data_IF_014097724532
#
_entry.id   IF_014097724532
#
_cell.length_a   1.000
_cell.length_b   1.000
_cell.length_c   1.000
_cell.angle_alpha   90.00
_cell.angle_beta   90.00
_cell.angle_gamma   90.00
#
_symmetry.space_group_name_H-M   'P 1'
#
loop_
_entity.id
_entity.type
_entity.pdbx_description
1 polymer ?
#
# COMPACT_ATOMS: atom_id res chain seq x y z
N UNK A 1 24.94 13.66 97.72
CA UNK A 1 24.15 14.58 97.97
C UNK A 1 23.82 15.99 97.43
N UNK A 2 22.80 16.17 97.33
CA UNK A 2 22.47 17.38 96.43
C UNK A 2 22.24 16.84 94.96
N UNK A 3 20.77 16.71 94.44
CA UNK A 3 20.34 18.32 93.80
C UNK A 3 20.81 19.33 93.05
N UNK A 4 20.33 19.41 91.81
CA UNK A 4 19.61 19.43 90.62
C UNK A 4 19.00 21.15 90.45
N UNK A 5 19.12 20.79 89.02
CA UNK A 5 18.50 21.82 88.06
C UNK A 5 19.70 23.63 88.03
N UNK A 6 19.21 23.95 86.84
CA UNK A 6 18.25 23.88 86.02
C UNK A 6 18.42 25.10 84.74
N UNK A 7 18.05 24.62 83.50
CA UNK A 7 17.77 25.77 82.32
C UNK A 7 18.78 26.07 81.68
N UNK A 8 19.07 26.87 80.55
CA UNK A 8 18.18 27.03 79.25
C UNK A 8 18.78 27.59 78.12
N UNK A 9 19.21 27.78 76.98
CA UNK A 9 17.83 27.25 75.38
C UNK A 9 18.93 26.67 74.78
N UNK A 10 17.96 26.87 73.13
CA UNK A 10 18.40 26.30 71.79
C UNK A 10 18.87 25.25 71.48
N UNK A 11 17.84 24.29 70.75
CA UNK A 11 17.26 24.82 69.29
C UNK A 11 18.35 24.54 68.36
N UNK A 12 18.42 23.97 67.33
CA UNK A 12 16.78 23.24 66.75
C UNK A 12 17.18 22.32 65.23
N UNK A 13 16.41 21.78 64.91
CA UNK A 13 16.23 20.79 63.24
C UNK A 13 16.44 19.33 63.66
N UNK A 14 15.68 18.81 63.23
CA UNK A 14 15.42 17.62 62.95
C UNK A 14 13.99 17.35 61.93
N UNK A 15 13.69 16.05 61.52
CA UNK A 15 13.00 16.09 60.23
C UNK A 15 13.26 17.28 58.62
N UNK A 16 13.28 16.48 57.61
CA UNK A 16 12.44 15.31 57.14
C UNK A 16 13.40 14.75 55.82
N UNK A 17 13.48 13.65 55.94
CA UNK A 17 14.47 12.75 54.63
C UNK A 17 13.95 13.31 53.15
N UNK A 18 15.15 13.64 52.16
CA UNK A 18 14.75 13.89 50.92
C UNK A 18 14.05 12.40 50.12
N UNK A 19 13.11 12.02 50.10
CA UNK A 19 12.80 10.95 48.81
C UNK A 19 12.37 11.70 47.35
N UNK A 20 13.66 12.23 46.49
CA UNK A 20 13.87 12.17 45.83
C UNK A 20 12.70 11.03 44.52
N UNK A 21 11.63 11.55 44.28
CA UNK A 21 10.44 10.54 43.75
C UNK A 21 10.71 11.20 41.82
N UNK A 22 12.16 10.33 40.79
CA UNK A 22 12.31 10.81 39.80
C UNK A 22 11.05 9.94 39.13
N UNK A 23 10.30 11.13 38.20
CA UNK A 23 9.21 11.25 37.53
C UNK A 23 9.54 10.68 35.95
N UNK A 24 9.27 9.18 35.94
CA UNK A 24 9.40 9.06 34.86
C UNK A 24 8.32 9.26 33.72
N UNK A 25 8.60 10.31 32.85
CA UNK A 25 8.18 10.68 31.54
C UNK A 25 7.57 9.44 30.76
N UNK A 26 7.00 8.92 30.95
CA UNK A 26 6.41 8.03 29.81
C UNK A 26 6.08 8.85 28.36
N UNK A 27 7.48 9.35 27.77
CA UNK A 27 7.19 9.62 26.34
C UNK A 27 7.32 8.74 25.36
N UNK A 28 6.39 7.58 25.44
CA UNK A 28 5.61 6.70 24.57
C UNK A 28 5.96 7.36 22.92
N UNK A 29 6.82 6.71 21.79
CA UNK A 29 6.92 6.37 20.95
C UNK A 29 5.35 6.35 20.38
N UNK A 30 4.67 7.51 20.10
CA UNK A 30 3.35 7.51 19.61
C UNK A 30 2.38 8.78 19.76
N UNK A 31 2.86 9.45 20.91
CA UNK A 31 2.27 10.92 20.73
C UNK A 31 2.28 12.08 19.74
N UNK A 32 2.61 11.26 18.31
CA UNK A 32 2.37 11.90 17.34
C UNK A 32 0.99 12.60 17.08
N UNK A 33 0.98 13.45 16.45
CA UNK A 33 -0.15 14.25 15.83
C UNK A 33 -1.03 13.38 14.95
N UNK A 34 -2.49 12.68 15.01
CA UNK A 34 -2.98 11.73 13.89
C UNK A 34 -2.62 11.97 13.00
N UNK A 35 -2.52 10.83 11.68
CA UNK A 35 -2.04 11.05 10.42
C UNK A 35 -3.29 11.49 10.04
N UNK A 36 -4.23 11.31 9.78
CA UNK A 36 -5.82 12.15 9.32
C UNK A 36 -5.94 13.48 9.61
N UNK A 37 -4.93 14.04 10.82
CA UNK A 37 -5.77 15.85 10.88
C UNK A 37 -5.72 16.63 9.65
N UNK A 38 -4.94 16.51 8.86
CA UNK A 38 -4.52 17.67 7.69
C UNK A 38 -5.29 17.16 6.48
N UNK A 39 -6.07 16.00 6.72
CA UNK A 39 -6.84 15.52 5.25
C UNK A 39 -7.83 16.57 4.78
N UNK A 40 -8.11 16.89 3.92
CA UNK A 40 -9.09 17.81 3.43
C UNK A 40 -11.07 17.11 3.69
N UNK A 41 -11.75 17.71 3.87
CA UNK A 41 -13.03 17.40 3.92
C UNK A 41 -13.99 17.16 2.94
N UNK A 42 -14.44 15.99 2.23
CA UNK A 42 -15.51 17.09 1.34
C UNK A 42 -16.05 15.05 0.19
N UNK A 43 -16.89 15.46 -0.60
CA UNK A 43 -16.83 14.60 -1.49
C UNK A 43 -16.62 15.39 -3.26
N UNK A 44 -15.35 14.12 -3.60
CA UNK A 44 -14.96 14.47 -4.37
C UNK A 44 -15.62 13.34 -6.10
N UNK A 45 -16.28 14.29 -7.35
CA UNK A 45 -16.53 13.08 -8.57
C UNK A 45 -15.10 12.79 -8.87
N UNK A 46 -15.38 11.27 -9.38
CA UNK A 46 -14.62 10.45 -9.98
C UNK A 46 -15.20 9.71 -11.21
N UNK A 47 -14.36 9.91 -12.52
CA UNK A 47 -14.77 9.23 -13.51
C UNK A 47 -14.05 8.07 -13.61
N UNK A 48 -14.58 6.84 -14.08
CA UNK A 48 -12.96 5.57 -14.27
C UNK A 48 -13.19 5.91 -16.25
N UNK A 49 -12.50 6.10 -16.67
CA UNK A 49 -12.54 6.63 -18.40
C UNK A 49 -12.09 4.80 -18.59
N UNK A 50 -11.01 4.02 -18.37
CA UNK A 50 -10.95 3.19 -18.58
C UNK A 50 -10.18 1.66 -17.45
N UNK A 51 -11.00 0.73 -17.25
CA UNK A 51 -10.11 -0.42 -16.77
C UNK A 51 -9.55 -1.65 -17.14
N UNK A 52 -8.48 -1.91 -17.47
CA UNK A 52 -8.06 -3.21 -17.92
C UNK A 52 -6.66 -4.06 -17.17
N UNK A 53 -7.27 -5.27 -17.77
CA UNK A 53 -6.39 -6.32 -17.16
C UNK A 53 -6.52 -7.73 -18.06
N UNK A 54 -5.60 -8.25 -18.94
CA UNK A 54 -5.61 -9.34 -19.60
C UNK A 54 -6.22 -10.73 -18.84
N UNK A 55 -7.50 -11.01 -19.26
CA UNK A 55 -8.58 -12.03 -18.73
C UNK A 55 -8.03 -13.17 -19.07
N UNK A 56 -6.88 -13.56 -19.79
CA UNK A 56 -6.25 -14.88 -20.26
C UNK A 56 -4.69 -14.30 -20.06
N UNK A 57 -3.61 -14.92 -19.04
CA UNK A 57 -2.23 -15.13 -18.98
C UNK A 57 -1.92 -16.29 -18.64
N UNK A 58 -0.60 -16.05 -18.88
CA UNK A 58 0.11 -17.40 -18.76
C UNK A 58 1.17 -17.64 -17.00
N UNK A 59 1.61 -18.44 -17.26
CA UNK A 59 2.44 -18.61 -15.32
C UNK A 59 3.91 -18.16 -15.58
N UNK A 60 4.44 -17.38 -14.99
CA UNK A 60 5.65 -17.02 -15.19
C UNK A 60 5.68 -15.84 -16.30
N UNK A 61 4.66 -15.75 -16.55
CA UNK A 61 4.50 -13.95 -17.73
C UNK A 61 4.14 -12.97 -16.89
N UNK A 62 4.43 -11.86 -17.34
CA UNK A 62 4.41 -10.14 -17.05
C UNK A 62 2.73 -9.61 -17.93
N UNK A 63 2.49 -9.15 -16.81
CA UNK A 63 0.80 -8.53 -17.64
C UNK A 63 0.96 -6.92 -17.22
N UNK A 64 0.50 -6.00 -17.72
CA UNK A 64 -0.16 -4.93 -17.44
C UNK A 64 -1.63 -4.63 -16.43
N UNK A 65 -1.86 -4.35 -14.75
CA UNK A 65 -3.13 -3.93 -14.63
C UNK A 65 -2.92 -2.49 -14.97
N UNK A 66 -4.03 -1.57 -15.69
CA UNK A 66 -4.27 -0.78 -15.91
C UNK A 66 -5.54 0.55 -15.57
N UNK A 67 -5.67 1.29 -15.02
CA UNK A 67 -6.54 2.12 -14.72
C UNK A 67 -6.78 3.24 -14.73
N UNK A 68 -7.44 4.53 -15.68
CA UNK A 68 -7.48 5.34 -16.01
C UNK A 68 -8.39 6.25 -15.00
N UNK A 69 -8.41 7.26 -14.26
CA UNK A 69 -8.95 8.10 -13.53
C UNK A 69 -9.01 9.84 -14.29
N UNK A 70 -10.25 10.19 -14.34
CA UNK A 70 -10.56 11.40 -14.12
C UNK A 70 -11.28 12.40 -13.41
N UNK A 71 -10.62 13.37 -13.38
CA UNK A 71 -11.52 14.36 -11.83
C UNK A 71 -12.41 15.29 -12.87
N UNK A 72 -13.64 14.93 -13.41
CA UNK A 72 -15.04 15.68 -14.18
C UNK A 72 -15.49 16.99 -13.09
N UNK A 73 -14.95 16.76 -11.91
CA UNK A 73 -15.63 18.03 -10.37
C UNK A 73 -14.63 19.45 -10.89
N UNK A 74 -15.05 20.45 -10.83
CA UNK A 74 -14.53 21.90 -9.94
C UNK A 74 -13.41 21.97 -9.31
N UNK A 75 -13.09 21.17 -7.89
CA UNK A 75 -12.64 20.97 -7.06
C UNK A 75 -11.23 20.00 -7.19
N UNK A 76 -9.99 20.81 -7.14
CA UNK A 76 -8.70 19.52 -6.72
C UNK A 76 -8.90 18.63 -5.72
N UNK A 77 -8.57 17.24 -6.14
CA UNK A 77 -8.60 16.21 -5.53
C UNK A 77 -7.40 16.31 -4.85
N UNK A 78 -7.60 16.22 -3.06
CA UNK A 78 -6.10 16.10 -2.87
C UNK A 78 -5.27 14.91 -2.62
N UNK A 79 -6.02 13.61 -2.64
CA UNK A 79 -5.01 12.70 -3.36
C UNK A 79 -5.60 11.72 -3.73
N UNK A 80 -5.52 11.44 -5.47
CA UNK A 80 -6.32 10.33 -5.80
C UNK A 80 -5.28 9.16 -5.70
N UNK A 81 -6.58 8.27 -5.11
CA UNK A 81 -5.38 6.71 -4.71
C UNK A 81 -6.72 5.82 -5.69
N UNK A 82 -6.00 4.39 -5.68
CA UNK A 82 -6.51 3.27 -5.77
C UNK A 82 -6.20 2.06 -4.80
N UNK A 83 -7.27 1.67 -4.00
CA UNK A 83 -7.23 0.30 -3.40
C UNK A 83 -7.58 -0.73 -4.26
N UNK A 84 -6.51 -1.87 -4.65
CA UNK A 84 -6.45 -2.86 -5.07
C UNK A 84 -7.08 -4.01 -4.43
N UNK A 85 -8.12 -4.23 -3.80
CA UNK A 85 -9.13 -5.20 -2.80
C UNK A 85 -10.18 -5.28 -2.96
N UNK A 86 -10.72 -6.71 -2.44
CA UNK A 86 -12.21 -7.09 -3.07
C UNK A 86 -13.28 -6.48 -1.81
N UNK A 87 -14.13 -6.98 -1.96
CA UNK A 87 -14.84 -6.33 -0.82
C UNK A 87 -15.61 -7.62 -0.27
N UNK A 88 -15.75 -7.41 1.33
CA UNK A 88 -16.01 -9.25 1.81
C UNK A 88 -14.47 -9.52 2.42
N UNK A 89 -12.98 -9.25 1.89
CA UNK A 89 -11.97 -9.77 2.34
C UNK A 89 -11.63 -8.99 3.62
N UNK A 90 -12.06 -9.74 4.42
CA UNK A 90 -12.01 -9.34 5.81
C UNK A 90 -10.79 -9.81 6.67
N UNK A 91 -9.44 -9.40 5.85
CA UNK A 91 -8.48 -10.57 6.47
C UNK A 91 -7.19 -9.17 5.90
N UNK A 92 -7.73 -8.10 6.30
CA UNK A 92 -5.84 -7.34 5.51
C UNK A 92 -4.97 -7.13 6.83
N UNK A 93 -3.92 -7.76 6.44
CA UNK A 93 -2.73 -7.38 7.87
C UNK A 93 -2.71 -5.85 8.31
N UNK A 94 -2.22 -5.38 9.46
CA UNK A 94 -1.69 -3.90 9.53
C UNK A 94 -0.05 -4.26 9.26
N UNK A 95 -0.23 -3.74 7.88
CA UNK A 95 1.66 -3.40 7.03
C UNK A 95 1.41 -3.28 6.00
N UNK A 96 1.83 -1.83 5.60
CA UNK A 96 1.85 -1.61 3.62
C UNK A 96 2.71 -2.39 3.39
N UNK A 97 2.65 -3.87 3.16
CA UNK A 97 3.23 -3.95 1.71
C UNK A 97 3.35 -3.57 0.42
N UNK A 98 4.36 -3.09 0.07
CA UNK A 98 4.29 -2.41 -1.45
C UNK A 98 4.26 -3.32 -2.46
N UNK A 99 4.32 -4.45 -2.22
CA UNK A 99 4.12 -5.74 -3.20
C UNK A 99 2.50 -6.10 -3.41
N UNK A 100 1.39 -5.55 -1.97
CA UNK A 100 0.15 -6.07 -2.26
C UNK A 100 -0.02 -7.64 -1.85
N UNK A 101 1.16 -7.66 -0.73
CA UNK A 101 0.96 -8.97 0.37
C UNK A 101 0.94 -8.37 1.61
N UNK A 102 -0.55 -8.01 2.24
CA UNK A 102 -1.09 -8.37 3.42
C UNK A 102 -1.44 -10.00 3.38
N UNK A 103 -0.90 -10.33 5.08
CA UNK A 103 -1.08 -11.61 6.08
C UNK A 103 -2.55 -12.29 5.77
N UNK A 104 -3.57 -11.94 4.74
CA UNK A 104 -4.44 -12.16 4.86
C UNK A 104 -5.12 -11.99 3.17
N UNK A 105 -4.21 -12.08 2.09
CA UNK A 105 -4.76 -12.37 0.74
C UNK A 105 -5.00 -11.13 0.73
N UNK A 106 -4.28 -10.16 -0.04
CA UNK A 106 -4.55 -8.47 -0.48
C UNK A 106 -4.99 -8.72 -1.45
N UNK A 107 -4.91 -7.53 -2.46
CA UNK A 107 -5.01 -7.46 -3.95
C UNK A 107 -4.47 -8.42 -5.23
N UNK A 108 -3.54 -8.55 -5.25
CA UNK A 108 -2.73 -9.51 -5.62
C UNK A 108 -1.93 -10.92 -4.81
N UNK A 109 -2.60 -11.50 -3.76
CA UNK A 109 -2.36 -12.35 -3.30
C UNK A 109 -3.40 -13.46 -3.39
N UNK A 110 -3.32 -14.85 -2.78
CA UNK A 110 -4.32 -15.25 -1.97
C UNK A 110 -3.81 -15.76 -0.89
N UNK A 111 -4.98 -16.52 -0.29
CA UNK A 111 -4.84 -17.60 1.17
C UNK A 111 -4.79 -18.48 0.73
N UNK A 112 -3.94 -19.75 1.22
CA UNK A 112 -3.77 -21.01 1.14
C UNK A 112 -3.89 -21.69 2.35
N UNK A 113 -4.61 -22.83 2.16
CA UNK A 113 -5.12 -23.69 3.33
C UNK A 113 -4.28 -24.84 3.67
N UNK A 114 -2.73 -24.92 3.20
CA UNK A 114 -2.00 -25.45 3.99
C UNK A 114 -1.69 -25.47 5.17
N UNK A 115 -1.56 -26.57 5.59
CA UNK A 115 -1.50 -26.75 6.99
C UNK A 115 0.56 -26.37 7.29
N UNK A 116 0.74 -25.84 8.85
CA UNK A 116 2.05 -25.76 9.91
C UNK A 116 2.15 -24.28 9.12
N UNK A 117 1.68 -23.58 8.41
CA UNK A 117 1.71 -22.15 7.89
C UNK A 117 1.70 -20.86 9.05
N UNK A 118 2.26 -20.25 9.29
CA UNK A 118 2.50 -19.04 10.38
C UNK A 118 1.66 -17.89 9.54
N UNK A 119 2.18 -17.78 8.49
CA UNK A 119 1.49 -16.55 7.46
C UNK A 119 0.61 -17.40 6.57
N UNK A 120 -0.66 -17.00 5.95
CA UNK A 120 -1.38 -18.11 4.94
C UNK A 120 -1.55 -17.18 3.17
N UNK A 121 -1.14 -16.04 3.26
CA UNK A 121 -0.99 -15.37 2.47
C UNK A 121 -0.08 -15.94 1.43
N UNK A 122 -0.09 -15.69 0.15
CA UNK A 122 1.04 -16.15 -0.90
C UNK A 122 0.61 -15.83 -2.07
N UNK A 123 1.46 -15.08 -3.06
CA UNK A 123 1.23 -13.92 -4.03
C UNK A 123 0.75 -15.03 -5.22
N UNK A 124 -0.58 -14.25 -5.54
CA UNK A 124 -1.18 -15.24 -6.94
C UNK A 124 -0.28 -14.28 -8.12
N UNK A 125 -0.18 -12.99 -8.06
CA UNK A 125 0.72 -11.75 -8.65
C UNK A 125 1.79 -11.64 -8.01
N UNK A 126 2.85 -11.36 -8.53
CA UNK A 126 4.22 -10.74 -8.20
C UNK A 126 4.54 -9.35 -8.58
N UNK A 127 4.15 -7.80 -7.78
CA UNK A 127 4.55 -6.40 -8.36
C UNK A 127 5.42 -6.36 -8.75
N UNK A 128 6.12 -6.28 -9.99
CA UNK A 128 7.32 -5.63 -10.07
C UNK A 128 7.28 -4.35 -10.30
N UNK A 129 6.56 -3.23 -10.81
CA UNK A 129 6.35 -1.77 -10.73
C UNK A 129 4.57 -1.42 -10.24
N UNK A 130 4.79 -0.50 -9.20
CA UNK A 130 3.61 0.22 -8.89
C UNK A 130 3.09 1.51 -9.95
N UNK A 131 1.74 2.13 -10.01
CA UNK A 131 1.83 3.22 -10.30
C UNK A 131 2.47 4.14 -9.79
N UNK A 132 3.03 5.47 -10.74
CA UNK A 132 3.53 6.60 -10.47
C UNK A 132 3.41 7.55 -11.26
N UNK A 133 3.59 8.37 -11.04
CA UNK A 133 3.02 9.99 -11.64
C UNK A 133 4.18 10.29 -12.61
N UNK A 134 5.10 9.82 -12.52
CA UNK A 134 6.31 10.31 -13.18
C UNK A 134 6.71 8.61 -13.77
N UNK A 135 7.09 8.31 -14.56
CA UNK A 135 7.44 7.24 -14.95
C UNK A 135 8.94 6.28 -13.95
N UNK A 136 9.54 5.72 -13.07
CA UNK A 136 10.57 5.43 -12.84
C UNK A 136 11.84 4.92 -14.04
N UNK A 137 12.72 5.84 -14.17
CA UNK A 137 14.03 4.90 -14.86
C UNK A 137 14.86 4.19 -13.54
N UNK A 138 14.56 2.81 -14.05
CA UNK A 138 14.92 1.65 -12.72
C UNK A 138 16.36 1.57 -12.39
N UNK A 139 17.74 2.37 -12.45
CA UNK A 139 18.77 2.33 -12.14
C UNK A 139 18.95 1.03 -11.17
N UNK A 140 19.20 -0.42 -11.91
CA UNK A 140 19.80 -1.22 -11.00
C UNK A 140 20.45 -1.15 -9.89
N UNK A 141 21.36 0.17 -9.10
CA UNK A 141 22.29 0.34 -8.45
C UNK A 141 21.85 0.70 -7.08
N UNK A 142 20.44 1.36 -7.32
CA UNK A 142 19.87 2.68 -6.80
C UNK A 142 18.87 2.33 -6.33
N UNK A 143 18.69 2.06 -4.96
CA UNK A 143 17.31 1.95 -3.79
C UNK A 143 16.63 3.17 -4.04
N UNK A 144 15.95 4.17 -5.27
CA UNK A 144 15.41 4.90 -5.04
C UNK A 144 14.05 5.34 -3.68
N UNK A 145 13.75 5.86 -3.27
CA UNK A 145 12.61 6.09 -2.71
C UNK A 145 11.76 5.93 -3.01
N UNK A 146 10.65 5.01 -2.62
CA UNK A 146 8.88 4.74 -3.38
C UNK A 146 8.65 6.03 -3.33
N UNK A 147 8.65 6.78 -4.54
CA UNK A 147 7.52 7.90 -4.70
C UNK A 147 6.10 7.05 -4.45
N UNK A 148 5.27 7.53 -3.28
CA UNK A 148 4.17 7.64 -2.96
C UNK A 148 3.81 6.26 -2.46
N UNK A 149 4.45 5.63 -1.92
CA UNK A 149 3.93 4.22 -1.04
C UNK A 149 3.65 4.86 -0.14
N UNK A 150 2.18 4.32 0.27
CA UNK A 150 1.20 4.80 1.48
C UNK A 150 1.00 3.90 2.59
N UNK A 151 1.04 3.78 4.04
CA UNK A 151 1.31 2.64 4.60
C UNK A 151 -0.04 2.00 4.92
N UNK A 152 -0.86 2.39 3.86
CA UNK A 152 -2.34 1.62 3.66
C UNK A 152 -2.07 0.54 2.57
N UNK A 153 -2.38 -0.80 2.84
CA UNK A 153 -1.82 -1.96 2.39
C UNK A 153 -3.19 -1.97 0.99
N UNK A 154 -2.41 -2.78 0.32
CA UNK A 154 -2.67 -2.73 -1.82
C UNK A 154 -3.18 -0.98 -2.00
N UNK A 155 -3.15 -0.54 -1.58
CA UNK A 155 -3.07 1.16 -1.59
C UNK A 155 -2.16 2.16 -2.04
N UNK A 156 -2.28 2.82 -3.27
CA UNK A 156 -1.75 3.20 -4.41
C UNK A 156 -1.68 4.61 -4.51
N UNK A 157 -1.09 5.74 -3.74
CA UNK A 157 -1.80 6.98 -4.00
C UNK A 157 -0.46 7.94 -5.17
N UNK A 158 -1.41 8.40 -6.33
CA UNK A 158 -0.48 9.36 -7.31
C UNK A 158 -0.39 10.69 -6.58
N UNK A 159 -1.20 11.53 -5.29
CA UNK A 159 -1.10 12.77 -5.26
C UNK A 159 -2.24 13.70 -5.71
N UNK A 160 -2.02 14.74 -5.67
CA UNK A 160 -3.42 15.81 -5.97
C UNK A 160 -3.73 15.66 -7.43
N UNK A 161 -5.04 15.65 -7.78
CA UNK A 161 -5.56 15.59 -9.39
C UNK A 161 -6.49 16.80 -9.60
N UNK A 162 -6.02 17.55 -10.69
CA UNK A 162 -6.43 19.08 -10.95
C UNK A 162 -7.79 18.97 -11.12
N UNK A 163 -8.90 20.20 -11.35
CA UNK A 163 -10.14 19.65 -12.25
C UNK A 163 -9.61 19.72 -14.08
N UNK A 164 -10.35 18.77 -14.41
CA UNK A 164 -10.55 18.34 -15.66
C UNK A 164 -9.41 17.46 -16.41
N UNK A 165 -8.41 16.94 -15.17
CA UNK A 165 -7.31 16.45 -15.58
C UNK A 165 -7.46 14.64 -15.60
N UNK A 166 -6.99 14.04 -16.49
CA UNK A 166 -7.08 12.27 -15.69
C UNK A 166 -4.89 11.91 -15.48
N UNK A 167 -5.35 11.05 -14.73
CA UNK A 167 -4.22 10.12 -14.78
C UNK A 167 -4.32 8.37 -14.94
N UNK A 168 -3.47 8.61 -15.17
CA UNK A 168 -3.16 6.76 -15.06
C UNK A 168 -2.45 6.02 -14.72
N UNK A 169 -3.02 4.94 -13.28
CA UNK A 169 -2.49 4.05 -12.39
C UNK A 169 -2.45 2.54 -13.49
N UNK A 170 -1.02 2.55 -13.54
CA UNK A 170 -0.47 1.12 -13.81
C UNK A 170 1.01 0.33 -12.84
N UNK A 171 0.00 -0.86 -13.11
CA UNK A 171 0.87 -2.13 -12.18
C UNK A 171 1.31 -2.73 -13.11
N UNK A 172 2.57 -3.07 -13.11
CA UNK A 172 3.15 -4.45 -13.37
C UNK A 172 3.29 -5.28 -12.89
N UNK A 173 2.94 -6.47 -13.25
CA UNK A 173 2.66 -8.15 -12.21
C UNK A 173 3.23 -9.05 -13.16
N UNK A 174 3.85 -9.92 -12.05
CA UNK A 174 4.29 -11.52 -13.11
C UNK A 174 3.18 -12.70 -12.66
N UNK A 175 2.93 -13.65 -13.13
CA UNK A 175 1.44 -14.62 -12.77
C UNK A 175 2.06 -15.33 -12.51
N UNK A 176 2.32 -15.78 -11.21
CA UNK A 176 3.11 -17.23 -9.97
C UNK A 176 2.08 -18.14 -9.58
N UNK A 177 0.99 -17.93 -9.63
CA UNK A 177 0.04 -19.17 -9.46
C UNK A 177 -0.93 -19.01 -10.63
N UNK A 178 -1.09 -20.33 -11.06
CA UNK A 178 -2.12 -20.97 -12.35
C UNK A 178 -3.21 -21.04 -11.51
N UNK A 179 -4.51 -21.12 -12.42
CA UNK A 179 -5.74 -21.38 -12.44
C UNK A 179 -6.22 -19.67 -12.20
N UNK A 180 -7.93 -19.72 -11.72
CA UNK A 180 -8.87 -18.37 -11.99
C UNK A 180 -8.33 -17.60 -11.11
N UNK A 181 -8.84 -16.16 -11.55
CA UNK A 181 -8.42 -15.10 -10.54
C UNK A 181 -9.04 -14.07 -10.35
N UNK A 182 -9.55 -13.52 -9.51
CA UNK A 182 -10.42 -12.58 -9.46
C UNK A 182 -9.25 -11.17 -9.23
N UNK A 183 -9.39 -10.19 -9.46
CA UNK A 183 -8.70 -8.61 -8.45
C UNK A 183 -9.28 -7.60 -8.70
N UNK A 184 -9.92 -7.36 -7.81
CA UNK A 184 -10.71 -6.08 -7.70
C UNK A 184 -10.19 -4.69 -7.25
N UNK A 185 -11.32 -3.26 -7.64
CA UNK A 185 -10.70 -2.76 -7.37
C UNK A 185 -10.99 -0.95 -7.04
N UNK A 186 -11.02 -0.32 -6.02
CA UNK A 186 -11.66 0.62 -6.02
C UNK A 186 -11.13 2.47 -6.01
N UNK A 187 -11.16 3.22 -6.51
CA UNK A 187 -11.07 4.49 -6.61
C UNK A 187 -11.20 5.41 -5.16
N UNK A 188 -10.44 6.05 -4.91
CA UNK A 188 -10.74 7.01 -4.21
C UNK A 188 -9.97 8.50 -4.11
N UNK A 189 -10.35 9.41 -3.28
CA UNK A 189 -10.46 10.79 -3.36
C UNK A 189 -8.71 11.05 -2.52
N UNK A 190 -8.74 10.44 -1.50
CA UNK A 190 -7.80 10.44 -0.15
C UNK A 190 -7.27 9.27 0.28
N UNK A 191 -7.06 9.31 1.63
CA UNK A 191 -6.52 7.90 2.22
C UNK A 191 -7.08 7.50 3.47
N UNK A 192 -7.29 8.76 4.63
CA UNK A 192 -7.80 8.79 5.70
C UNK A 192 -9.35 8.64 5.54
N UNK A 193 -10.27 8.64 4.47
CA UNK A 193 -11.72 8.94 4.42
C UNK A 193 -12.45 9.77 4.56
N UNK A 194 -11.75 11.32 4.58
CA UNK A 194 -12.78 12.77 4.72
C UNK A 194 -12.69 13.11 3.46
N UNK A 195 -11.34 12.82 2.70
CA UNK A 195 -11.95 13.03 1.22
C UNK A 195 -12.71 11.54 0.80
N UNK A 196 -14.17 12.00 -0.14
CA UNK A 196 -14.40 10.70 -0.53
C UNK A 196 -14.64 10.69 -1.89
N UNK A 197 -14.20 9.83 -2.42
CA UNK A 197 -14.60 9.85 -4.03
C UNK A 197 -16.05 9.07 -4.38
N UNK A 198 -16.38 9.97 -5.25
CA UNK A 198 -18.12 9.43 -5.32
C UNK A 198 -18.35 9.58 -7.14
N UNK A 199 -19.07 8.68 -7.73
CA UNK A 199 -19.60 8.41 -9.28
C UNK A 199 -19.47 10.64 -9.89
N UNK A 200 -19.27 10.68 -10.84
CA UNK A 200 -19.43 11.79 -11.70
C UNK A 200 -20.96 11.80 -12.01
N UNK A 201 -21.93 10.69 -12.54
CA UNK A 201 -23.19 10.22 -12.58
C UNK A 201 -23.25 9.64 -11.96
N UNK A 202 -25.08 9.87 -11.44
CA UNK A 202 -25.39 8.49 -10.98
C UNK A 202 -25.24 6.87 -11.72
N UNK A 203 -25.11 6.02 -11.03
CA UNK A 203 -24.77 4.37 -11.35
C UNK A 203 -23.30 4.60 -12.02
N UNK A 204 -22.77 5.07 -12.36
CA UNK A 204 -21.34 5.24 -12.58
C UNK A 204 -20.45 4.45 -11.80
N UNK A 205 -19.32 3.13 -12.30
CA UNK A 205 -18.41 2.26 -11.26
C UNK A 205 -17.23 2.99 -10.87
N UNK A 206 -17.61 3.72 -9.82
CA UNK A 206 -15.87 4.13 -9.12
C UNK A 206 -14.83 2.94 -8.37
N UNK A 207 -15.72 1.12 -9.16
CA UNK A 207 -15.35 0.21 -8.08
C UNK A 207 -15.40 -0.85 -9.10
N UNK A 208 -14.52 -1.79 -9.74
CA UNK A 208 -14.98 -2.66 -10.23
C UNK A 208 -13.71 -3.99 -10.15
N UNK A 209 -13.64 -5.12 -10.64
CA UNK A 209 -12.95 -6.85 -10.52
C UNK A 209 -12.83 -6.94 -12.02
N UNK A 210 -11.86 -7.42 -12.30
CA UNK A 210 -11.16 -8.32 -13.42
C UNK A 210 -11.26 -9.47 -12.91
N UNK A 211 -11.60 -10.42 -13.71
CA UNK A 211 -11.56 -12.32 -13.91
C UNK A 211 -11.11 -12.44 -14.87
N UNK A 212 -10.37 -14.11 -14.71
CA UNK A 212 -9.42 -14.45 -15.89
C UNK A 212 -9.20 -15.87 -15.19
N UNK A 213 -8.14 -16.66 -15.84
CA UNK A 213 -7.23 -17.44 -16.02
C UNK A 213 -5.86 -17.60 -16.52
N UNK A 214 -5.28 -17.63 -15.28
CA UNK A 214 -3.35 -18.29 -15.48
C UNK A 214 -3.65 -19.44 -15.68
N UNK A 215 -3.23 -19.80 -17.40
CA UNK A 215 -2.89 -21.27 -17.82
C UNK A 215 -1.36 -21.31 -16.67
N UNK A 216 -1.23 -22.93 -16.63
CA UNK A 216 -0.02 -23.46 -15.69
C UNK A 216 1.21 -23.96 -16.47
N UNK A 217 0.69 -23.78 -17.74
CA UNK A 217 1.99 -24.14 -18.59
C UNK A 217 2.95 -22.56 -18.66
N UNK A 218 4.01 -22.63 -18.17
CA UNK A 218 4.73 -21.43 -17.92
C UNK A 218 5.55 -21.63 -19.86
N UNK A 219 6.51 -20.29 -19.97
CA UNK A 219 6.64 -20.55 -21.47
C UNK A 219 8.16 -21.39 -21.21
N UNK A 220 8.59 -21.85 -22.78
CA UNK A 220 9.84 -22.16 -22.11
C UNK A 220 11.00 -21.71 -22.55
N UNK A 221 12.24 -21.61 -21.65
CA UNK A 221 13.37 -21.32 -21.34
C UNK A 221 14.35 -22.01 -21.84
N UNK A 222 15.54 -21.31 -22.18
CA UNK A 222 16.79 -22.19 -22.67
C UNK A 222 17.81 -20.93 -22.82
N UNK A 223 19.17 -21.37 -22.25
CA UNK A 223 20.36 -20.55 -22.35
C UNK A 223 20.98 -20.64 -23.59
N UNK A 224 21.10 -19.98 -24.51
CA UNK A 224 21.51 -19.69 -25.73
C UNK A 224 23.00 -19.68 -25.57
N UNK A 225 23.62 -20.11 -26.98
CA UNK A 225 25.54 -20.54 -27.00
C UNK A 225 25.98 -18.83 -26.18
N UNK A 226 25.43 -17.95 -26.53
CA UNK A 226 26.06 -16.77 -25.58
C UNK A 226 25.58 -16.30 -24.30
N UNK A 227 24.96 -17.44 -23.29
CA UNK A 227 24.58 -16.94 -22.37
C UNK A 227 23.44 -16.34 -22.29
N UNK A 228 22.83 -15.17 -22.87
CA UNK A 228 21.75 -15.29 -22.68
C UNK A 228 20.19 -16.07 -22.57
N UNK A 229 19.65 -16.06 -21.98
CA UNK A 229 18.51 -16.49 -21.32
C UNK A 229 17.86 -15.98 -22.41
N UNK A 230 17.07 -17.14 -23.48
CA UNK A 230 15.89 -17.01 -24.36
C UNK A 230 14.62 -17.54 -23.85
N UNK A 231 13.49 -16.98 -24.33
CA UNK A 231 12.06 -17.35 -23.70
C UNK A 231 11.19 -17.38 -24.66
N UNK A 232 10.65 -18.64 -25.31
CA UNK A 232 10.18 -18.64 -26.26
C UNK A 232 8.61 -18.16 -26.04
N UNK A 233 7.81 -17.94 -27.46
CA UNK A 233 7.05 -17.37 -27.50
C UNK A 233 6.98 -15.53 -27.78
N UNK A 234 8.31 -14.72 -26.76
CA UNK A 234 8.78 -13.44 -26.65
C UNK A 234 8.79 -13.27 -28.01
N UNK A 235 8.20 -12.50 -29.19
CA UNK A 235 8.67 -12.12 -30.50
C UNK A 235 9.00 -10.79 -30.25
N UNK A 236 10.37 -10.49 -30.63
CA UNK A 236 11.68 -9.39 -30.55
C UNK A 236 11.24 -8.74 -31.75
N UNK A 237 10.56 -7.25 -31.41
CA UNK A 237 9.73 -6.11 -31.71
C UNK A 237 11.30 -5.55 -32.72
N UNK A 238 11.48 -5.64 -33.61
CA UNK A 238 12.18 -4.27 -34.49
C UNK A 238 13.55 -4.42 -33.91
N UNK A 239 14.99 -5.44 -34.40
CA UNK A 239 15.65 -4.95 -34.80
C UNK A 239 16.06 -4.78 -36.31
N UNK A 240 16.57 -3.47 -36.91
CA UNK A 240 16.75 -2.88 -38.43
C UNK A 240 17.75 -2.06 -38.05
N UNK A 241 19.00 -1.97 -38.76
CA UNK A 241 20.11 -0.95 -38.99
C UNK A 241 18.99 0.18 -39.86
#
# INVERSE_FOLDING_TARGET
MGRLGAHRQFEARALIPLSLAAAATVAGCGAAARQDASEPKGSFPVEVLSASFPSQQRLATTANLVIQVRNPGTKRIPTISVTVKCPGSNQGGSGGSASGIGGGGGGFAFRTTAPGQADPARPRFVVNTIPTRIPRNYDRGRLDPLERSSSFVDTFPLGSLDPGRSVTFRWNVTSVKAGPFKVCYRVNAGLYGKAIAVPSSAGEPIAGAFTGQVADRPPQAHIAENGHTVVEGTARSGSSP
#
